data_IF_566977746859
#
_entry.id   IF_566977746859
#
_cell.length_a   1.000
_cell.length_b   1.000
_cell.length_c   1.000
_cell.angle_alpha   90.00
_cell.angle_beta   90.00
_cell.angle_gamma   90.00
#
_symmetry.space_group_name_H-M   'P 1'
#
loop_
_entity.id
_entity.type
_entity.pdbx_description
1 polymer ?
#
# COMPACT_ATOMS: atom_id res chain seq x y z
N UNK A 1 1.41 -52.45 -27.85
CA UNK A 1 2.02 -51.06 -27.58
C UNK A 1 1.74 -49.66 -28.23
N UNK A 2 0.67 -49.46 -27.99
CA UNK A 2 -0.05 -47.35 -28.64
C UNK A 2 -0.75 -46.81 -28.08
N UNK A 3 -0.92 -47.17 -26.84
CA UNK A 3 -2.34 -46.48 -25.71
C UNK A 3 -1.06 -45.72 -24.74
N UNK A 4 -0.02 -46.04 -24.70
CA UNK A 4 0.77 -45.49 -23.55
C UNK A 4 1.32 -43.95 -24.04
N UNK A 5 1.10 -43.06 -24.85
CA UNK A 5 1.90 -42.40 -25.80
C UNK A 5 1.23 -41.01 -25.13
N UNK A 6 -0.12 -41.18 -25.27
CA UNK A 6 -1.74 -40.55 -25.17
C UNK A 6 -1.05 -39.67 -23.89
N UNK A 7 -0.64 -40.05 -22.61
CA UNK A 7 -0.24 -39.68 -21.37
C UNK A 7 0.50 -38.10 -21.48
N UNK A 8 2.21 -38.38 -22.20
CA UNK A 8 2.76 -37.50 -22.09
C UNK A 8 2.24 -36.68 -22.58
N UNK A 9 1.26 -35.88 -23.45
CA UNK A 9 0.98 -34.47 -24.63
C UNK A 9 -0.04 -34.11 -23.67
N UNK A 10 -0.46 -34.52 -22.33
CA UNK A 10 -1.33 -33.88 -21.34
C UNK A 10 -0.47 -32.76 -20.36
N UNK A 11 0.74 -33.37 -20.09
CA UNK A 11 1.71 -32.69 -18.90
C UNK A 11 2.15 -31.57 -19.33
N UNK A 12 2.77 -31.33 -20.64
CA UNK A 12 3.38 -30.66 -21.03
C UNK A 12 2.83 -29.43 -21.82
N UNK A 13 1.60 -28.59 -21.50
CA UNK A 13 0.75 -27.68 -21.47
C UNK A 13 0.38 -26.87 -20.23
N UNK A 14 1.09 -27.15 -18.77
CA UNK A 14 1.60 -26.27 -18.04
C UNK A 14 1.99 -25.00 -18.77
N UNK A 15 2.01 -24.07 -19.69
CA UNK A 15 2.43 -23.25 -20.03
C UNK A 15 2.33 -22.16 -19.29
N UNK A 16 3.74 -22.01 -19.00
CA UNK A 16 3.73 -20.85 -18.19
C UNK A 16 3.39 -19.80 -17.87
N UNK A 17 2.39 -19.73 -17.22
CA UNK A 17 1.92 -18.45 -17.00
C UNK A 17 2.24 -17.36 -16.57
N UNK A 18 2.47 -16.54 -17.50
CA UNK A 18 3.27 -15.09 -17.00
C UNK A 18 2.75 -14.83 -15.70
N UNK A 19 3.44 -15.38 -14.48
CA UNK A 19 2.93 -14.10 -13.11
C UNK A 19 3.44 -12.85 -13.55
N UNK A 20 2.31 -12.35 -13.40
CA UNK A 20 2.86 -10.56 -12.96
C UNK A 20 2.55 -10.10 -12.07
N UNK A 21 3.62 -9.59 -11.45
CA UNK A 21 3.59 -8.75 -10.33
C UNK A 21 2.73 -7.77 -10.76
N UNK A 22 2.01 -6.71 -9.69
CA UNK A 22 1.32 -5.65 -9.79
C UNK A 22 2.61 -4.98 -8.74
N UNK A 23 2.40 -3.52 -9.48
CA UNK A 23 3.33 -2.24 -9.03
C UNK A 23 2.03 -1.17 -8.57
N UNK A 24 2.44 -1.18 -7.31
CA UNK A 24 1.55 0.05 -6.90
C UNK A 24 2.08 1.44 -6.57
N UNK A 25 1.96 2.58 -7.44
CA UNK A 25 2.75 3.84 -6.76
C UNK A 25 1.73 4.76 -6.10
N UNK A 26 2.38 4.98 -4.95
CA UNK A 26 1.39 6.09 -3.55
C UNK A 26 2.13 7.26 -3.78
N UNK A 27 1.27 8.23 -4.45
CA UNK A 27 1.78 9.71 -4.20
C UNK A 27 1.32 10.21 -2.66
N UNK A 28 1.98 10.28 -1.50
CA UNK A 28 1.07 10.77 -0.36
C UNK A 28 1.33 12.17 0.25
N UNK A 29 0.58 12.99 0.32
CA UNK A 29 0.28 14.23 1.27
C UNK A 29 -0.05 14.16 2.56
N UNK A 30 0.63 14.45 3.53
CA UNK A 30 0.05 14.31 5.03
C UNK A 30 0.11 15.89 5.86
N UNK A 31 -1.75 16.19 6.07
CA UNK A 31 -1.41 17.55 6.91
C UNK A 31 -1.60 17.35 8.36
N UNK A 32 -1.27 18.55 9.33
CA UNK A 32 -1.36 18.07 10.41
C UNK A 32 -1.04 19.60 10.64
N UNK A 33 -1.80 20.30 11.40
CA UNK A 33 -1.89 21.69 11.75
C UNK A 33 -0.91 22.24 12.93
N UNK A 34 -0.83 21.33 13.80
CA UNK A 34 0.09 21.36 14.94
C UNK A 34 0.90 20.11 15.26
N UNK A 35 1.63 19.33 14.77
CA UNK A 35 2.45 18.87 14.69
C UNK A 35 3.18 18.42 16.15
N UNK A 36 3.08 17.24 16.80
CA UNK A 36 4.27 17.11 18.21
C UNK A 36 5.28 16.72 17.86
N UNK A 37 5.63 15.73 16.99
CA UNK A 37 6.85 15.51 16.14
C UNK A 37 6.56 15.84 14.80
N UNK A 38 7.99 16.82 13.94
CA UNK A 38 7.49 16.90 13.02
C UNK A 38 7.64 15.89 11.66
N UNK A 39 7.77 14.90 12.18
CA UNK A 39 8.03 13.13 11.56
C UNK A 39 6.94 12.70 11.65
N UNK A 40 6.42 11.73 10.53
CA UNK A 40 5.86 10.63 10.35
C UNK A 40 6.35 10.02 9.72
N UNK A 41 6.01 8.51 10.01
CA UNK A 41 6.41 7.49 9.22
C UNK A 41 5.15 6.38 8.19
N UNK A 42 5.19 6.76 7.25
CA UNK A 42 4.21 6.41 6.09
C UNK A 42 4.72 5.03 5.53
N UNK A 43 3.73 3.75 5.33
CA UNK A 43 3.85 2.39 4.76
C UNK A 43 3.01 2.52 3.67
N UNK A 44 3.62 2.15 2.70
CA UNK A 44 2.61 1.34 1.83
C UNK A 44 3.05 -0.28 2.12
N UNK A 45 1.43 -0.77 2.21
CA UNK A 45 1.90 -2.40 2.90
C UNK A 45 0.52 -3.04 1.90
N UNK A 46 0.84 -4.27 1.65
CA UNK A 46 -0.28 -5.31 1.38
C UNK A 46 -1.30 -5.48 2.70
N UNK A 47 -2.50 -5.67 2.28
CA UNK A 47 -3.76 -6.57 3.79
C UNK A 47 -3.48 -7.86 3.05
N UNK A 48 -3.04 -8.69 3.77
CA UNK A 48 -2.87 -10.23 3.63
C UNK A 48 -4.92 -10.48 4.26
N UNK A 49 -5.04 -11.35 4.10
CA UNK A 49 -6.77 -12.01 3.91
C UNK A 49 -6.78 -12.87 5.95
N UNK A 50 -5.56 -12.37 6.39
CA UNK A 50 -5.29 -13.11 7.67
C UNK A 50 -5.07 -11.62 8.44
N UNK A 51 -6.26 -11.16 9.45
CA UNK A 51 -6.19 -10.76 10.88
C UNK A 51 -5.52 -9.79 11.61
N UNK A 52 -4.80 -9.09 11.04
CA UNK A 52 -3.51 -7.98 11.81
C UNK A 52 -3.63 -6.19 10.93
N UNK A 53 -4.01 -5.70 11.82
CA UNK A 53 -3.82 -4.46 11.17
C UNK A 53 -2.38 -3.60 10.55
N UNK A 54 -1.32 -4.51 10.87
CA UNK A 54 0.07 -4.43 10.56
C UNK A 54 0.44 -6.05 10.67
N UNK A 55 1.20 -6.12 9.76
CA UNK A 55 1.84 -7.38 9.23
C UNK A 55 3.46 -6.54 8.81
N UNK A 56 4.05 -7.05 9.53
CA UNK A 56 5.64 -6.18 8.72
C UNK A 56 6.19 -6.74 7.73
N UNK A 57 6.13 -7.70 7.12
CA UNK A 57 5.77 -8.94 6.02
C UNK A 57 5.17 -8.77 5.03
N UNK A 58 4.10 -7.91 4.98
CA UNK A 58 3.06 -7.16 4.06
C UNK A 58 3.76 -5.71 3.94
N UNK A 59 4.95 -5.23 4.48
CA UNK A 59 5.42 -3.89 3.87
C UNK A 59 6.33 -3.81 2.40
N UNK A 60 5.77 -2.98 1.46
CA UNK A 60 6.52 -3.34 -0.04
C UNK A 60 7.61 -1.91 0.03
N UNK A 61 7.00 -0.81 0.96
CA UNK A 61 7.66 -0.01 1.05
C UNK A 61 7.48 0.78 1.96
N UNK A 62 8.32 1.69 2.66
CA UNK A 62 8.34 3.12 3.49
C UNK A 62 8.88 4.20 3.56
N UNK A 63 8.89 5.46 3.79
CA UNK A 63 9.50 6.81 4.62
C UNK A 63 8.99 7.65 4.65
N UNK A 64 10.08 8.20 5.61
CA UNK A 64 9.19 9.24 6.50
C UNK A 64 8.99 10.94 5.85
N UNK A 65 7.89 11.26 6.37
CA UNK A 65 6.99 12.60 5.92
C UNK A 65 7.50 13.33 7.31
N UNK A 66 7.44 14.37 6.44
CA UNK A 66 8.25 15.95 7.28
C UNK A 66 7.41 16.39 6.89
N UNK A 67 6.66 17.15 8.14
CA UNK A 67 5.52 18.25 8.41
C UNK A 67 6.12 19.71 8.12
N UNK A 68 5.52 20.66 7.74
CA UNK A 68 5.75 21.91 7.50
C UNK A 68 6.33 22.79 6.16
N UNK A 69 6.64 21.58 5.46
CA UNK A 69 7.30 22.00 4.19
C UNK A 69 6.19 22.88 2.97
N UNK A 70 6.41 24.06 2.49
CA UNK A 70 5.34 24.65 1.58
C UNK A 70 6.41 25.07 0.21
N UNK A 71 5.83 25.02 -1.01
CA UNK A 71 4.17 23.85 -1.09
C UNK A 71 4.78 22.60 -0.34
N UNK A 72 3.48 21.82 0.31
CA UNK A 72 3.45 20.63 0.40
C UNK A 72 4.42 19.45 -0.86
N UNK A 73 5.17 18.64 -0.43
CA UNK A 73 5.89 18.00 -0.92
C UNK A 73 5.13 16.79 -1.16
N UNK A 74 4.42 15.88 -2.29
CA UNK A 74 4.20 14.47 -1.89
C UNK A 74 5.42 13.15 -1.61
N UNK A 75 5.69 12.35 -0.74
CA UNK A 75 6.26 11.61 -0.64
C UNK A 75 5.80 10.44 -1.32
N UNK A 76 6.64 9.62 -2.62
CA UNK A 76 5.99 8.93 -3.29
C UNK A 76 6.85 7.61 -2.47
N UNK A 77 6.03 6.38 -2.60
CA UNK A 77 6.13 5.38 -2.26
C UNK A 77 5.83 4.32 -2.92
N UNK A 78 6.91 2.96 -3.27
CA UNK A 78 6.54 2.47 -4.58
C UNK A 78 6.86 1.00 -4.32
N UNK A 79 5.66 -0.23 -4.51
CA UNK A 79 5.82 -1.62 -3.63
C UNK A 79 5.66 -2.31 -4.86
N UNK A 80 5.88 -4.03 -5.30
CA UNK A 80 5.93 -4.74 -6.18
C UNK A 80 5.64 -5.75 -5.91
N UNK A 81 4.46 -6.42 -5.64
CA UNK A 81 4.01 -7.82 -5.13
C UNK A 81 3.34 -8.77 -6.32
N UNK A 82 3.50 -9.96 -5.90
CA UNK A 82 2.42 -11.33 -6.73
C UNK A 82 1.70 -11.30 -5.87
N UNK A 83 0.52 -11.45 -6.37
CA UNK A 83 -1.10 -11.38 -5.79
C UNK A 83 -1.99 -12.39 -6.81
N UNK A 84 -2.31 -13.82 -6.33
CA UNK A 84 -3.18 -14.22 -7.17
C UNK A 84 -4.16 -14.03 -7.10
N UNK A 85 -5.15 -13.61 -5.38
CA UNK A 85 -6.38 -13.28 -5.05
C UNK A 85 -6.41 -11.59 -5.57
N UNK A 86 -5.50 -10.94 -6.36
CA UNK A 86 -5.36 -9.68 -6.19
C UNK A 86 -4.67 -9.04 -4.89
N UNK A 87 -4.13 -7.78 -5.50
CA UNK A 87 -3.33 -6.76 -4.24
C UNK A 87 -4.80 -6.08 -3.77
N UNK A 88 -4.28 -6.11 -2.23
CA UNK A 88 -5.38 -5.21 -1.48
C UNK A 88 -4.36 -4.07 -0.86
N UNK A 89 -3.90 -2.93 -1.37
CA UNK A 89 -2.92 -1.95 -1.23
C UNK A 89 -3.61 -0.82 -0.10
N UNK A 90 -2.88 -0.72 1.05
CA UNK A 90 -3.07 0.66 1.96
C UNK A 90 -2.07 1.21 2.06
N UNK A 91 -2.38 2.50 2.86
CA UNK A 91 -1.44 3.05 3.35
C UNK A 91 -1.10 3.04 5.06
N UNK A 92 -0.74 2.89 5.53
CA UNK A 92 -0.19 3.10 7.02
C UNK A 92 0.55 4.03 7.58
N UNK A 93 -0.36 4.88 8.37
CA UNK A 93 0.43 6.27 8.82
C UNK A 93 0.58 6.24 10.67
N UNK A 94 1.85 6.16 11.16
CA UNK A 94 2.32 6.36 12.31
C UNK A 94 2.39 7.99 12.48
N UNK A 95 2.23 8.52 13.39
CA UNK A 95 2.01 10.02 13.48
C UNK A 95 1.89 10.79 14.85
N UNK A 96 2.26 11.55 15.30
CA UNK A 96 2.44 12.88 16.54
C UNK A 96 1.20 13.67 16.55
N UNK A 97 0.31 13.57 15.11
CA UNK A 97 -0.94 15.14 15.05
C UNK A 97 -2.14 14.47 15.71
N UNK A 98 -1.53 15.24 17.35
CA UNK A 98 -2.87 15.18 18.37
C UNK A 98 -2.89 16.85 18.69
N UNK A 99 -4.16 17.47 18.83
CA UNK A 99 -4.99 18.35 19.47
C UNK A 99 -5.07 17.53 20.70
N UNK A 100 -4.75 17.71 22.18
CA UNK A 100 -5.28 17.25 23.51
C UNK A 100 -5.06 16.19 23.82
N UNK A 101 -4.62 15.07 22.91
CA UNK A 101 -4.10 13.45 23.84
C UNK A 101 -2.82 13.36 23.80
N UNK A 102 -3.27 12.56 25.34
CA UNK A 102 -2.01 12.27 26.40
C UNK A 102 -0.96 11.59 25.40
N UNK A 103 -1.54 10.45 24.71
CA UNK A 103 -0.77 9.79 24.11
C UNK A 103 0.66 10.61 22.97
N UNK A 104 1.58 9.96 22.98
CA UNK A 104 2.61 10.76 21.81
C UNK A 104 2.60 10.50 20.22
N UNK A 105 1.75 9.00 19.84
CA UNK A 105 2.02 8.54 18.64
C UNK A 105 0.18 7.81 18.75
N UNK A 106 -0.22 8.34 17.44
CA UNK A 106 -1.57 7.49 16.76
C UNK A 106 -1.24 7.01 15.64
N UNK A 107 -1.90 5.85 14.88
CA UNK A 107 -2.21 5.42 13.91
C UNK A 107 -3.04 5.64 12.61
N UNK A 108 -3.31 5.74 11.50
CA UNK A 108 -4.43 5.77 10.54
C UNK A 108 -4.20 5.11 9.46
N UNK A 109 -4.86 4.32 8.89
CA UNK A 109 -5.39 3.53 7.57
C UNK A 109 -6.04 4.20 6.35
N UNK A 110 -5.15 3.93 5.43
CA UNK A 110 -6.16 4.48 4.15
C UNK A 110 -5.78 3.42 2.78
N UNK A 111 -7.07 2.61 3.14
CA UNK A 111 -7.33 1.61 1.72
C UNK A 111 -6.68 2.14 0.25
N UNK A 112 -6.14 1.97 -0.65
CA UNK A 112 -5.71 2.43 -1.79
C UNK A 112 -7.33 1.76 -3.11
N UNK A 113 -6.93 0.21 -2.82
CA UNK A 113 -8.22 -0.07 -3.79
C UNK A 113 -8.28 -1.44 -3.05
N UNK A 114 -9.17 -2.55 -3.48
CA UNK A 114 -9.69 -3.59 -2.76
C UNK A 114 -9.80 -4.50 -4.06
N UNK A 115 -8.63 -5.72 -4.52
CA UNK A 115 -8.53 -6.78 -5.57
C UNK A 115 -7.94 -6.22 -6.22
N UNK A 116 -7.03 -5.48 -6.54
CA UNK A 116 -6.10 -4.87 -7.72
C UNK A 116 -5.25 -5.78 -8.33
N UNK A 117 -5.75 -5.79 -9.57
CA UNK A 117 -4.84 -6.72 -10.31
C UNK A 117 -3.98 -5.96 -11.84
N UNK A 118 -4.24 -4.75 -11.53
CA UNK A 118 -3.40 -4.10 -12.80
C UNK A 118 -3.20 -2.81 -11.72
N UNK A 119 -1.45 -2.61 -12.26
CA UNK A 119 -0.37 -1.52 -11.76
C UNK A 119 -1.37 -0.52 -11.63
N UNK A 120 -0.61 0.58 -10.60
CA UNK A 120 -1.99 1.58 -10.99
C UNK A 120 -0.84 2.98 -10.14
N UNK A 121 -1.11 4.60 -10.30
CA UNK A 121 -0.53 5.46 -9.09
C UNK A 121 -1.50 6.06 -8.57
N UNK A 122 -1.57 5.86 -7.16
CA UNK A 122 -2.21 6.77 -6.28
C UNK A 122 -1.70 7.45 -5.91
N UNK A 123 -2.86 8.75 -6.18
CA UNK A 123 -2.68 10.10 -5.15
C UNK A 123 -3.40 10.04 -4.22
N UNK A 124 -2.78 10.01 -2.92
CA UNK A 124 -3.26 10.08 -1.48
C UNK A 124 -3.28 11.28 -1.12
N UNK A 125 -4.30 12.47 -0.39
CA UNK A 125 -4.24 13.72 0.55
C UNK A 125 -4.77 12.70 2.08
N UNK A 126 -4.31 13.20 2.53
CA UNK A 126 -4.23 13.05 4.46
C UNK A 126 -4.67 13.93 5.41
N UNK A 127 -5.62 13.98 5.86
CA UNK A 127 -5.60 15.22 6.68
C UNK A 127 -5.64 14.70 7.97
N UNK A 128 -4.56 14.71 8.67
CA UNK A 128 -4.38 13.84 10.05
C UNK A 128 -5.47 14.62 11.56
N UNK A 129 -5.59 15.59 11.20
CA UNK A 129 -6.66 16.46 12.56
C UNK A 129 -7.66 15.73 12.28
N UNK A 130 -8.83 15.51 10.95
CA UNK A 130 -9.87 15.23 10.66
C UNK A 130 -9.71 13.62 10.67
N UNK A 131 -9.01 13.16 10.45
CA UNK A 131 -9.09 11.96 9.84
C UNK A 131 -9.64 11.48 9.07
N UNK A 132 -9.25 12.19 7.52
CA UNK A 132 -10.47 11.78 6.34
C UNK A 132 -8.85 11.87 5.32
N UNK A 133 -9.33 11.60 4.27
CA UNK A 133 -8.61 10.86 2.98
C UNK A 133 -8.94 11.13 1.90
N UNK A 134 -8.23 11.16 0.77
CA UNK A 134 -8.99 11.56 -0.77
C UNK A 134 -8.09 10.95 -1.59
N UNK A 135 -8.43 9.59 -1.91
CA UNK A 135 -7.48 8.61 -2.81
C UNK A 135 -7.83 9.27 -4.52
N UNK A 136 -7.31 9.24 -5.45
CA UNK A 136 -7.38 9.27 -6.69
C UNK A 136 -6.69 8.02 -7.19
N UNK A 137 -6.99 7.48 -8.25
CA UNK A 137 -6.25 6.37 -9.23
C UNK A 137 -6.27 7.07 -10.22
N UNK A 138 -4.90 6.80 -10.87
CA UNK A 138 -4.38 7.19 -11.83
C UNK A 138 -4.00 6.05 -12.73
N UNK A 139 -4.34 5.95 -13.91
CA UNK A 139 -3.76 4.75 -14.71
C UNK A 139 -3.29 5.19 -16.28
#
# INVERSE_FOLDING_TARGET
MKTLLLLFLFTASVAAIPFRSTTVVARVILRCKHPKDPSAKVFLMEKDFGDHEIDEDDTMDFAEFKFGQIPEKPLQLKGEEFEFSGLEPYIYISHACTENRVEAWDSFNVTLETSMYLSATFDVIIDLDTKKSTVIKNI
#
